data_IF_523434718381
#
_entry.id   IF_523434718381
#
_cell.length_a   1.000
_cell.length_b   1.000
_cell.length_c   1.000
_cell.angle_alpha   90.00
_cell.angle_beta   90.00
_cell.angle_gamma   90.00
#
_symmetry.space_group_name_H-M   'P 1'
#
loop_
_entity.id
_entity.type
_entity.pdbx_description
1 polymer ?
#
# COMPACT_ATOMS: atom_id res chain seq x y z
N UNK A 1 25.58 -2.80 -15.87
CA UNK A 1 24.26 -2.20 -16.19
C UNK A 1 24.18 -0.61 -16.03
N UNK A 2 24.14 0.47 -16.87
CA UNK A 2 24.01 1.71 -16.18
C UNK A 2 22.58 1.83 -15.72
N UNK A 3 22.49 2.35 -14.35
CA UNK A 3 21.35 2.91 -13.96
C UNK A 3 20.72 3.49 -14.38
N UNK A 4 19.46 3.44 -14.60
CA UNK A 4 18.19 4.22 -15.06
C UNK A 4 17.69 5.21 -14.18
N UNK A 5 18.38 6.57 -14.42
CA UNK A 5 18.11 7.62 -13.61
C UNK A 5 16.93 8.30 -14.13
N UNK A 6 15.95 7.92 -13.14
CA UNK A 6 15.05 8.83 -13.69
C UNK A 6 14.73 10.24 -13.45
N UNK A 7 15.25 10.94 -14.25
CA UNK A 7 14.61 12.50 -13.82
C UNK A 7 13.23 13.09 -13.26
N UNK A 8 12.85 12.99 -12.21
CA UNK A 8 11.75 13.80 -11.81
C UNK A 8 12.13 15.16 -12.19
N UNK A 9 11.21 15.41 -13.26
CA UNK A 9 11.31 17.31 -13.77
C UNK A 9 10.88 18.37 -12.73
N UNK A 10 11.56 18.95 -12.50
CA UNK A 10 11.48 20.21 -11.43
C UNK A 10 9.85 20.72 -11.58
N UNK A 11 9.25 20.47 -12.68
CA UNK A 11 7.79 20.68 -12.54
C UNK A 11 7.25 19.86 -11.61
N UNK A 12 7.52 18.45 -11.17
CA UNK A 12 6.93 17.56 -10.91
C UNK A 12 6.70 17.62 -9.39
N UNK A 13 7.59 18.37 -8.75
CA UNK A 13 7.75 18.84 -7.66
C UNK A 13 6.48 19.85 -7.13
N UNK A 14 4.94 19.51 -7.06
CA UNK A 14 4.42 20.24 -6.46
C UNK A 14 4.53 19.77 -5.44
N UNK A 15 4.84 21.29 -4.45
CA UNK A 15 5.29 20.81 -3.37
C UNK A 15 4.68 19.97 -2.22
N UNK A 16 4.78 19.54 -1.28
CA UNK A 16 4.69 19.44 0.09
C UNK A 16 3.97 20.07 0.67
N UNK A 17 3.76 21.86 0.32
CA UNK A 17 3.20 22.64 0.27
C UNK A 17 1.40 22.74 -0.06
N UNK A 18 1.01 21.59 -0.59
CA UNK A 18 -0.17 21.09 -0.87
C UNK A 18 -0.93 20.47 0.41
N UNK A 19 -0.21 19.70 1.02
CA UNK A 19 -0.48 18.90 2.18
C UNK A 19 -0.49 20.21 3.15
N UNK A 20 -0.78 21.76 3.11
CA UNK A 20 -1.06 22.77 4.07
C UNK A 20 -2.43 22.51 4.08
N UNK A 21 -2.96 21.92 5.68
CA UNK A 21 -4.22 22.03 5.68
C UNK A 21 -4.82 20.57 6.26
N UNK A 22 -3.63 19.20 5.96
CA UNK A 22 -4.20 18.16 6.45
C UNK A 22 -3.19 17.98 7.61
N UNK A 23 -4.17 17.82 8.55
CA UNK A 23 -3.90 17.46 9.84
C UNK A 23 -4.55 15.59 10.29
N UNK A 24 -3.37 15.04 10.87
CA UNK A 24 -4.14 14.02 11.43
C UNK A 24 -5.54 14.41 12.73
N UNK A 25 -5.29 14.91 13.12
CA UNK A 25 -6.32 15.51 14.25
C UNK A 25 -7.14 16.66 13.65
N UNK A 26 -8.33 15.97 13.10
CA UNK A 26 -9.35 16.82 12.31
C UNK A 26 -10.81 15.90 13.14
N UNK A 27 -10.80 16.72 14.40
CA UNK A 27 -12.38 16.64 15.03
C UNK A 27 -13.82 16.76 14.05
N UNK A 28 -13.50 16.88 13.09
CA UNK A 28 -14.99 17.42 12.66
C UNK A 28 -15.80 16.52 12.06
N UNK A 29 -16.93 16.38 12.27
CA UNK A 29 -18.13 15.54 11.83
C UNK A 29 -18.54 16.27 10.16
N UNK A 30 -17.80 15.45 9.43
CA UNK A 30 -17.93 14.67 8.34
C UNK A 30 -19.03 14.32 7.71
N UNK A 31 -19.86 14.65 6.77
CA UNK A 31 -20.98 13.86 6.59
C UNK A 31 -20.55 12.84 5.40
N UNK A 32 -19.81 11.98 5.55
CA UNK A 32 -18.86 10.77 4.44
C UNK A 32 -19.70 10.88 3.33
N UNK A 33 -21.10 10.24 3.59
CA UNK A 33 -22.04 10.01 2.28
C UNK A 33 -22.40 10.47 1.65
N UNK A 34 -21.77 12.27 1.67
CA UNK A 34 -21.80 13.26 0.64
C UNK A 34 -20.77 13.35 0.00
N UNK A 35 -19.33 12.90 0.77
CA UNK A 35 -18.32 13.07 0.05
C UNK A 35 -18.05 12.13 -1.07
N UNK A 36 -17.22 12.63 -1.94
CA UNK A 36 -16.68 11.57 -3.24
C UNK A 36 -15.91 10.81 -3.16
N UNK A 37 -15.20 9.12 -3.91
CA UNK A 37 -14.40 9.04 -2.99
C UNK A 37 -13.03 9.93 -2.51
N UNK A 38 -12.42 10.49 -3.44
CA UNK A 38 -11.64 11.10 -3.64
C UNK A 38 -11.03 12.78 -3.90
N UNK A 39 -10.51 13.94 -3.32
CA UNK A 39 -10.49 15.02 -3.19
C UNK A 39 -12.10 15.82 -2.77
N UNK A 40 -12.45 15.16 -1.53
CA UNK A 40 -13.47 15.83 -1.02
C UNK A 40 -12.52 16.67 0.21
N UNK A 41 -13.59 16.48 1.13
CA UNK A 41 -13.14 17.06 2.61
C UNK A 41 -12.38 16.11 3.77
N UNK A 42 -11.44 16.96 4.00
CA UNK A 42 -10.29 15.91 4.65
C UNK A 42 -10.96 15.29 5.49
N UNK A 43 -10.52 13.38 5.79
CA UNK A 43 -11.08 12.71 6.98
C UNK A 43 -11.09 13.76 8.24
N UNK A 44 -12.27 13.49 9.13
CA UNK A 44 -12.72 13.77 10.54
C UNK A 44 -12.72 12.42 11.43
N UNK A 45 -13.65 12.48 12.29
CA UNK A 45 -13.66 11.63 12.85
C UNK A 45 -14.23 9.78 12.14
N UNK A 46 -13.77 9.07 12.21
CA UNK A 46 -14.28 7.86 11.48
C UNK A 46 -15.10 7.13 12.37
N UNK A 47 -16.52 7.07 11.77
CA UNK A 47 -17.56 6.43 12.13
C UNK A 47 -17.45 5.00 11.49
N UNK A 48 -17.69 4.01 12.29
CA UNK A 48 -17.94 2.63 11.91
C UNK A 48 -19.15 1.98 11.72
N UNK A 49 -20.34 2.65 12.00
CA UNK A 49 -21.47 2.68 11.72
C UNK A 49 -22.21 3.59 10.65
N UNK A 50 -21.68 3.80 9.94
CA UNK A 50 -22.31 4.83 8.61
C UNK A 50 -21.36 4.95 7.27
N UNK A 51 -21.12 3.52 6.56
CA UNK A 51 -20.37 3.79 5.18
C UNK A 51 -20.99 3.95 4.24
N UNK A 52 -20.58 4.76 3.51
CA UNK A 52 -21.62 4.50 2.07
C UNK A 52 -20.90 4.06 1.06
N UNK A 53 -19.76 2.92 0.91
CA UNK A 53 -19.53 1.73 0.74
C UNK A 53 -18.86 0.97 1.25
N UNK A 54 -19.69 0.03 2.01
CA UNK A 54 -19.91 -1.38 2.92
C UNK A 54 -18.62 -2.05 2.37
N UNK A 55 -18.83 -2.11 0.90
CA UNK A 55 -17.63 -3.33 0.07
C UNK A 55 -16.01 -3.02 0.45
N UNK A 56 -15.88 -1.98 1.10
CA UNK A 56 -14.53 -1.49 1.33
C UNK A 56 -14.36 -2.21 3.16
N UNK A 57 -15.15 -1.70 3.48
CA UNK A 57 -15.34 -2.21 5.00
C UNK A 57 -15.02 -3.82 4.95
N UNK A 58 -16.00 -4.81 4.05
CA UNK A 58 -16.23 -6.12 4.44
C UNK A 58 -14.79 -6.60 3.20
N UNK A 59 -14.13 -5.74 2.29
CA UNK A 59 -13.01 -6.12 1.83
C UNK A 59 -11.46 -6.41 2.87
N UNK A 60 -11.58 -4.94 3.49
CA UNK A 60 -10.57 -4.82 5.24
C UNK A 60 -10.59 -6.16 5.71
N UNK A 61 -12.09 -6.76 5.93
CA UNK A 61 -12.37 -7.90 6.86
C UNK A 61 -11.60 -8.92 6.63
N UNK A 62 -11.70 -9.37 4.82
CA UNK A 62 -10.95 -10.53 4.04
C UNK A 62 -9.79 -10.41 4.20
N UNK A 63 -8.81 -9.27 4.26
CA UNK A 63 -7.88 -9.05 4.08
C UNK A 63 -6.75 -9.41 5.21
N UNK A 64 -7.75 -8.61 6.51
CA UNK A 64 -7.03 -9.01 7.62
C UNK A 64 -7.23 -10.42 8.12
N UNK A 65 -8.05 -11.32 7.29
CA UNK A 65 -8.67 -12.78 7.57
C UNK A 65 -7.14 -13.45 6.91
N UNK A 66 -6.37 -12.94 5.34
CA UNK A 66 -5.50 -13.50 5.11
C UNK A 66 -4.21 -13.02 5.45
N UNK A 67 -3.65 -12.48 6.65
CA UNK A 67 -2.92 -12.39 7.06
C UNK A 67 -1.86 -13.45 7.91
N UNK A 68 -0.60 -13.80 7.00
CA UNK A 68 0.69 -14.90 7.85
C UNK A 68 1.73 -14.19 8.17
N UNK A 69 2.33 -15.18 8.87
CA UNK A 69 3.97 -14.80 9.31
C UNK A 69 4.60 -15.46 8.43
N UNK A 70 6.05 -15.08 8.10
CA UNK A 70 6.84 -15.75 7.37
C UNK A 70 7.14 -16.82 8.22
N UNK A 71 7.34 -16.88 9.12
CA UNK A 71 7.70 -18.08 10.33
C UNK A 71 6.55 -19.29 10.17
N UNK A 72 5.90 -19.31 9.53
CA UNK A 72 4.35 -20.06 9.21
C UNK A 72 4.89 -20.74 8.40
N UNK A 73 5.87 -20.55 7.01
CA UNK A 73 6.22 -20.95 6.14
C UNK A 73 7.75 -21.49 6.00
N UNK A 74 7.68 -23.10 5.87
CA UNK A 74 8.92 -23.82 6.55
C UNK A 74 9.70 -23.53 4.76
N UNK A 75 10.88 -22.83 4.71
CA UNK A 75 11.52 -22.69 4.13
C UNK A 75 12.97 -23.84 3.76
N UNK A 76 12.95 -25.10 4.77
CA UNK A 76 13.78 -25.78 4.76
C UNK A 76 14.00 -26.53 3.52
N UNK A 77 13.07 -26.70 3.01
CA UNK A 77 12.96 -27.90 1.10
C UNK A 77 14.03 -26.94 0.41
N UNK A 78 13.29 -25.97 0.20
CA UNK A 78 13.63 -24.35 -0.78
C UNK A 78 15.30 -24.51 -0.93
N UNK A 79 15.15 -24.39 0.64
CA UNK A 79 16.99 -23.86 1.12
C UNK A 79 17.86 -24.86 0.09
N UNK A 80 17.12 -26.47 0.56
CA UNK A 80 17.90 -27.46 -0.36
C UNK A 80 17.97 -27.72 -1.69
N UNK A 81 16.38 -27.36 -2.58
CA UNK A 81 16.81 -27.74 -3.70
C UNK A 81 17.73 -26.39 -4.69
N UNK A 82 17.14 -25.06 -3.63
CA UNK A 82 18.27 -24.00 -4.09
C UNK A 82 19.95 -24.12 -4.20
N UNK A 83 20.09 -25.33 -3.36
CA UNK A 83 21.92 -25.75 -3.43
C UNK A 83 21.99 -26.07 -4.62
N UNK A 84 20.79 -26.91 -5.09
CA UNK A 84 21.65 -28.49 -5.82
C UNK A 84 21.34 -27.72 -7.47
N UNK A 85 20.51 -26.32 -7.81
CA UNK A 85 20.29 -25.16 -8.44
C UNK A 85 22.18 -25.27 -9.29
N UNK A 86 21.90 -24.99 -10.59
CA UNK A 86 22.68 -24.77 -11.48
C UNK A 86 23.61 -23.06 -11.38
N UNK A 87 24.23 -22.85 -11.50
CA UNK A 87 24.54 -21.15 -11.45
C UNK A 87 23.56 -20.25 -12.32
N UNK A 88 23.28 -20.91 -13.70
CA UNK A 88 22.30 -20.07 -14.44
C UNK A 88 20.69 -19.99 -13.79
N UNK A 89 20.34 -21.01 -13.23
CA UNK A 89 19.34 -20.94 -12.67
C UNK A 89 19.21 -19.90 -11.45
N UNK A 90 20.14 -20.24 -10.76
CA UNK A 90 20.96 -19.56 -9.47
C UNK A 90 20.54 -18.04 -9.82
N UNK A 91 21.47 -17.53 -11.21
CA UNK A 91 21.31 -16.21 -11.45
C UNK A 91 19.54 -15.46 -11.70
N UNK A 92 19.25 -16.22 -12.12
CA UNK A 92 17.74 -16.27 -13.04
C UNK A 92 16.98 -16.11 -11.54
N UNK A 93 16.14 -17.01 -10.80
CA UNK A 93 16.35 -17.06 -8.99
C UNK A 93 16.28 -15.84 -8.29
N UNK A 94 17.34 -15.93 -8.67
CA UNK A 94 18.13 -14.77 -7.49
C UNK A 94 17.89 -13.26 -8.14
N UNK A 95 17.99 -12.90 -9.40
CA UNK A 95 17.72 -11.41 -10.06
C UNK A 95 15.64 -11.49 -10.33
N UNK A 96 15.30 -12.55 -10.61
CA UNK A 96 13.66 -12.41 -10.18
C UNK A 96 13.35 -11.88 -8.77
N UNK A 97 13.69 -12.46 -7.72
CA UNK A 97 13.62 -12.03 -6.46
C UNK A 97 13.70 -10.70 -6.15
N UNK A 98 15.37 -10.31 -6.35
CA UNK A 98 15.45 -9.14 -6.09
C UNK A 98 15.24 -8.07 -6.85
N UNK A 99 14.29 -8.13 -7.89
CA UNK A 99 13.22 -7.52 -8.91
C UNK A 99 11.63 -7.49 -8.43
N UNK A 100 11.51 -8.70 -7.47
CA UNK A 100 10.04 -8.80 -7.02
C UNK A 100 9.82 -7.72 -5.71
N UNK A 101 11.08 -8.03 -4.90
CA UNK A 101 11.74 -6.91 -3.93
C UNK A 101 11.43 -5.66 -4.05
N UNK A 102 11.74 -5.06 -4.90
CA UNK A 102 11.94 -3.55 -5.26
C UNK A 102 10.55 -3.29 -6.39
N UNK A 103 9.58 -4.08 -6.51
CA UNK A 103 8.49 -4.20 -6.96
C UNK A 103 7.61 -3.87 -5.59
N UNK A 104 7.53 -4.80 -5.04
CA UNK A 104 6.82 -5.04 -3.63
C UNK A 104 7.49 -3.57 -2.57
N UNK A 105 8.22 -3.16 -2.05
CA UNK A 105 8.83 -2.51 -1.61
C UNK A 105 8.30 -0.47 -2.02
N UNK A 106 8.50 -0.35 -3.65
CA UNK A 106 7.18 0.63 -4.28
C UNK A 106 5.84 0.64 -3.95
N UNK A 107 5.15 -0.70 -4.05
CA UNK A 107 3.50 -1.12 -3.78
C UNK A 107 3.58 -0.99 -2.15
N UNK A 108 4.35 -1.52 -1.41
CA UNK A 108 3.90 -1.35 -0.29
C UNK A 108 3.55 -0.02 0.71
N UNK A 109 4.69 0.96 -0.64
CA UNK A 109 4.61 2.73 0.10
C UNK A 109 3.64 3.44 -0.64
N UNK A 110 3.08 3.04 -2.31
CA UNK A 110 2.64 4.02 -2.89
C UNK A 110 0.92 4.18 -2.69
N UNK A 111 0.49 3.21 -2.49
CA UNK A 111 -1.26 3.84 -1.89
C UNK A 111 -1.17 4.64 -0.74
N UNK A 112 -0.27 4.56 0.45
CA UNK A 112 -0.13 5.23 1.63
C UNK A 112 0.32 6.89 1.19
N UNK A 113 1.37 6.97 0.30
CA UNK A 113 1.54 7.93 -0.03
C UNK A 113 0.70 8.63 -1.17
N UNK A 114 0.61 7.88 -2.35
CA UNK A 114 0.27 8.68 -3.24
C UNK A 114 -1.64 8.81 -3.18
N UNK A 115 -2.25 7.41 -2.43
CA UNK A 115 -3.75 7.87 -2.42
C UNK A 115 -4.34 8.21 -1.35
N UNK A 116 -3.69 7.74 -0.69
CA UNK A 116 -4.66 7.91 1.53
C UNK A 116 -4.81 9.19 1.71
N UNK A 117 -3.92 10.61 1.11
CA UNK A 117 -3.36 11.82 1.66
C UNK A 117 -4.62 12.38 0.80
N UNK A 118 -5.83 11.88 -0.61
CA UNK A 118 -6.32 12.55 -1.09
C UNK A 118 -7.82 11.84 -0.87
N UNK A 119 -7.94 10.59 0.31
CA UNK A 119 -8.87 9.79 0.06
C UNK A 119 -9.92 11.07 1.09
N UNK A 120 -11.46 10.70 0.80
CA UNK A 120 -12.14 11.57 1.55
C UNK A 120 -13.29 10.65 2.24
N UNK A 121 -13.13 9.46 2.27
CA UNK A 121 -14.30 8.12 2.86
C UNK A 121 -13.10 7.11 3.30
N UNK A 122 -13.34 7.12 5.34
CA UNK A 122 -12.75 6.35 6.02
C UNK A 122 -12.24 4.92 5.84
N UNK A 123 -13.35 4.13 5.35
CA UNK A 123 -13.85 3.21 4.71
C UNK A 123 -12.31 2.13 3.36
N UNK A 124 -12.70 3.92 2.69
CA UNK A 124 -11.43 3.81 1.52
C UNK A 124 -10.39 3.60 2.14
N UNK A 125 -9.94 4.54 3.22
CA UNK A 125 -8.39 4.82 3.81
C UNK A 125 -8.10 3.40 4.45
N UNK A 126 -8.78 3.00 5.21
CA UNK A 126 -8.78 1.63 5.53
C UNK A 126 -8.60 0.62 5.42
N UNK A 127 -9.01 0.53 4.12
CA UNK A 127 -8.93 -0.54 2.98
C UNK A 127 -7.36 -0.25 1.99
N UNK A 128 -6.92 0.89 1.88
CA UNK A 128 -5.53 1.04 1.34
C UNK A 128 -4.62 0.65 2.15
N UNK A 129 -5.12 1.06 3.35
CA UNK A 129 -3.94 0.75 4.44
C UNK A 129 -3.63 -0.84 4.45
N UNK A 130 -4.58 -1.54 4.57
CA UNK A 130 -4.42 -2.81 4.72
C UNK A 130 -4.21 -3.60 3.19
N UNK A 131 -4.75 -3.05 2.20
CA UNK A 131 -4.21 -3.44 0.67
C UNK A 131 -2.60 -3.18 0.53
N UNK A 132 -2.08 -2.09 0.98
CA UNK A 132 -0.35 -1.88 1.22
C UNK A 132 0.25 -3.00 1.88
N UNK A 133 -0.46 -3.47 2.93
CA UNK A 133 -0.01 -4.75 3.83
C UNK A 133 0.27 -5.79 2.86
N UNK A 134 -0.98 -5.99 2.07
CA UNK A 134 -1.18 -7.63 1.56
C UNK A 134 -0.28 -7.68 0.23
N UNK A 135 0.19 -6.43 -0.17
CA UNK A 135 1.00 -6.59 -1.28
C UNK A 135 2.61 -7.20 -1.29
N UNK A 136 3.16 -6.89 0.29
CA UNK A 136 4.31 -7.49 0.94
C UNK A 136 4.43 -8.94 1.13
N UNK A 137 3.03 -9.30 0.76
CA UNK A 137 3.61 -10.67 1.01
C UNK A 137 3.38 -11.54 -0.39
#
# INVERSE_FOLDING_TARGET
>A
MKAVQFKISSDDKKPMNELKGMTVFNTQDVNTKKQPMFFGQPLGVQRYDNFKYPQFENLTKQQLGYFWRPEEVSLQKDRGDYQTLRPEQKHIYTSNLKYQIMLDSVQGRAPGIALAPYCSIPELEGCLLYTSDAADE
#
